data_IF_038265368212
#
_entry.id   IF_038265368212
#
_cell.length_a   1.000
_cell.length_b   1.000
_cell.length_c   1.000
_cell.angle_alpha   90.00
_cell.angle_beta   90.00
_cell.angle_gamma   90.00
#
_symmetry.space_group_name_H-M   'P 1'
#
loop_
_entity.id
_entity.type
_entity.pdbx_description
1 polymer ?
#
# COMPACT_ATOMS: atom_id res chain seq x y z
N UNK A 1 -18.26 13.99 -3.68
CA UNK A 1 -17.17 14.31 -3.83
C UNK A 1 -17.07 13.78 -2.04
N UNK A 2 -15.54 13.73 -1.64
CA UNK A 2 -15.22 13.14 -0.52
C UNK A 2 -15.14 13.87 0.61
N UNK A 3 -15.72 13.60 2.08
CA UNK A 3 -15.99 14.57 2.74
C UNK A 3 -15.03 15.01 3.69
N UNK A 4 -13.38 14.54 3.87
CA UNK A 4 -12.69 15.15 4.35
C UNK A 4 -11.22 15.15 3.65
N UNK A 5 -11.22 14.96 2.09
CA UNK A 5 -10.21 15.18 0.85
C UNK A 5 -10.92 15.74 -0.26
N UNK A 6 -11.59 16.91 0.18
CA UNK A 6 -11.74 17.68 -0.94
C UNK A 6 -11.84 19.35 -0.79
N UNK A 7 -10.46 19.61 -0.87
CA UNK A 7 -10.14 21.14 -0.83
C UNK A 7 -10.14 21.89 -1.61
N UNK A 8 -11.30 23.04 -1.78
CA UNK A 8 -11.35 23.95 -2.47
C UNK A 8 -10.35 24.70 -3.49
N UNK A 9 -9.38 24.66 -2.85
CA UNK A 9 -7.87 25.62 -3.14
C UNK A 9 -7.00 24.16 -3.70
N UNK A 10 -7.36 22.79 -4.10
CA UNK A 10 -7.18 22.23 -4.74
C UNK A 10 -6.55 22.06 -6.26
N UNK A 11 -5.67 21.97 -6.79
CA UNK A 11 -4.97 21.60 -8.34
C UNK A 11 -5.21 20.61 -8.86
N UNK A 12 -5.74 19.29 -8.10
CA UNK A 12 -6.20 17.47 -8.85
C UNK A 12 -6.84 17.61 -8.04
N UNK A 13 -8.13 16.66 -8.98
CA UNK A 13 -9.40 15.67 -8.66
C UNK A 13 -9.21 14.49 -9.39
N UNK A 14 -8.97 13.46 -7.90
CA UNK A 14 -8.98 11.96 -8.14
C UNK A 14 -10.14 11.16 -7.91
N UNK A 15 -10.73 11.05 -9.20
CA UNK A 15 -12.36 10.56 -8.78
C UNK A 15 -12.00 8.50 -8.46
N UNK A 16 -12.50 8.22 -7.41
CA UNK A 16 -11.89 6.73 -6.71
C UNK A 16 -13.50 6.56 -6.77
N UNK A 17 -13.65 5.07 -6.82
CA UNK A 17 -15.10 4.72 -6.82
C UNK A 17 -16.63 5.70 -7.00
N UNK A 18 -16.58 6.48 -8.06
CA UNK A 18 -17.25 7.76 -8.19
C UNK A 18 -17.15 8.62 -7.06
N UNK A 19 -16.28 8.80 -6.59
CA UNK A 19 -16.44 9.68 -5.15
C UNK A 19 -14.88 10.52 -5.78
N UNK A 20 -15.10 12.05 -5.50
CA UNK A 20 -14.09 13.06 -6.17
C UNK A 20 -13.23 13.34 -4.57
N UNK A 21 -11.94 13.25 -4.88
CA UNK A 21 -11.14 13.84 -4.06
C UNK A 21 -10.56 14.96 -4.69
N UNK A 22 -10.46 15.79 -3.77
CA UNK A 22 -9.81 17.37 -4.38
C UNK A 22 -8.81 17.76 -3.62
N UNK A 23 -7.15 17.74 -3.90
CA UNK A 23 -6.07 17.73 -3.12
C UNK A 23 -5.04 18.92 -4.03
N UNK A 24 -4.17 19.27 -3.30
CA UNK A 24 -3.06 19.90 -3.92
C UNK A 24 -2.27 19.39 -4.45
N UNK A 25 -1.82 19.22 -5.86
CA UNK A 25 -1.49 18.32 -6.99
C UNK A 25 0.32 18.33 -6.86
N UNK A 26 0.62 19.59 -6.45
CA UNK A 26 1.51 20.04 -5.74
C UNK A 26 2.70 19.10 -4.22
N UNK A 27 1.42 18.92 -3.55
CA UNK A 27 1.75 18.16 -2.76
C UNK A 27 2.48 16.64 -3.06
N UNK A 28 1.34 16.20 -3.98
CA UNK A 28 1.05 15.13 -4.40
C UNK A 28 1.95 14.73 -4.95
N UNK A 29 2.62 15.94 -5.84
CA UNK A 29 3.94 15.98 -6.64
C UNK A 29 5.86 15.77 -6.05
N UNK A 30 5.13 16.38 -4.96
CA UNK A 30 6.41 16.41 -4.14
C UNK A 30 6.99 14.82 -3.73
N UNK A 31 5.73 14.33 -3.43
CA UNK A 31 6.16 12.98 -2.82
C UNK A 31 6.73 11.81 -4.00
N UNK A 32 5.89 12.45 -4.94
CA UNK A 32 5.43 11.12 -6.16
C UNK A 32 6.06 12.24 -7.68
N UNK A 33 7.24 10.81 -7.80
CA UNK A 33 7.76 11.15 -9.43
C UNK A 33 6.77 10.77 -10.57
N UNK A 34 5.77 9.63 -10.20
CA UNK A 34 4.70 9.55 -11.23
C UNK A 34 4.21 11.04 -11.36
N UNK A 35 3.57 11.83 -10.10
CA UNK A 35 2.17 12.59 -10.79
C UNK A 35 3.20 13.76 -10.74
N UNK A 36 4.23 13.80 -10.57
CA UNK A 36 4.90 15.43 -10.91
C UNK A 36 5.32 15.71 -11.97
N UNK A 37 5.74 14.03 -12.90
CA UNK A 37 5.79 13.71 -14.25
C UNK A 37 4.76 14.27 -14.95
N UNK A 38 3.59 14.26 -14.45
CA UNK A 38 1.85 13.90 -15.23
C UNK A 38 1.65 15.14 -15.30
N UNK A 39 2.34 16.34 -14.11
CA UNK A 39 1.05 17.33 -13.78
C UNK A 39 2.28 18.37 -14.50
N UNK A 40 3.61 18.18 -14.23
CA UNK A 40 4.63 19.25 -15.12
C UNK A 40 4.18 18.95 -16.76
N UNK A 41 3.41 18.54 -17.12
CA UNK A 41 3.42 18.32 -18.10
C UNK A 41 1.66 19.34 -18.40
N UNK A 42 1.11 19.38 -17.04
CA UNK A 42 -0.30 19.96 -17.68
C UNK A 42 -0.03 21.58 -17.70
N UNK A 43 -0.66 22.38 -18.65
CA UNK A 43 -0.49 23.95 -18.52
C UNK A 43 -1.23 24.68 -17.16
N UNK A 44 -0.46 25.52 -16.34
CA UNK A 44 -0.49 25.70 -15.01
C UNK A 44 -1.79 25.97 -14.44
N UNK A 45 -3.03 26.38 -15.51
CA UNK A 45 -4.36 27.10 -15.08
C UNK A 45 -5.10 25.92 -15.47
N UNK A 46 -5.37 24.65 -15.87
CA UNK A 46 -5.93 23.28 -15.67
C UNK A 46 -6.09 22.88 -14.42
N UNK A 47 -7.46 22.91 -14.22
CA UNK A 47 -7.84 21.56 -12.87
C UNK A 47 -8.03 20.42 -13.81
N UNK A 48 -6.80 19.54 -13.11
CA UNK A 48 -6.65 18.01 -13.68
C UNK A 48 -7.60 17.24 -12.60
N UNK A 49 -8.46 16.29 -13.83
CA UNK A 49 -9.19 15.62 -13.01
C UNK A 49 -9.07 14.31 -13.88
N UNK A 50 -8.35 12.85 -12.62
CA UNK A 50 -8.11 11.64 -13.46
C UNK A 50 -9.52 10.58 -12.68
N UNK A 51 -9.60 9.93 -13.11
CA UNK A 51 -10.33 8.94 -12.89
C UNK A 51 -9.82 7.63 -12.36
N UNK A 52 -9.35 7.20 -11.55
CA UNK A 52 -8.60 5.62 -10.94
C UNK A 52 -9.40 4.40 -10.81
N UNK A 53 -9.85 4.10 -11.98
CA UNK A 53 -10.57 2.63 -11.44
C UNK A 53 -9.43 1.44 -10.90
N UNK A 54 -9.00 1.53 -10.44
CA UNK A 54 -8.16 0.08 -10.12
C UNK A 54 -7.43 0.39 -8.66
N UNK A 55 -8.06 1.94 -7.59
CA UNK A 55 -7.91 2.05 -6.77
C UNK A 55 -9.26 2.15 -5.36
N UNK A 56 -9.12 1.51 -5.17
CA UNK A 56 -10.48 1.57 -4.02
C UNK A 56 -10.12 2.83 -2.48
N UNK A 57 -11.72 2.76 -2.39
CA UNK A 57 -12.05 3.95 -1.44
C UNK A 57 -11.36 3.94 0.23
N UNK A 58 -11.01 2.85 0.13
CA UNK A 58 -10.18 2.73 1.62
C UNK A 58 -9.17 2.78 1.24
N UNK A 59 -8.28 2.20 -0.16
CA UNK A 59 -7.01 2.27 0.33
C UNK A 59 -6.04 3.77 -0.11
N UNK A 60 -7.21 4.45 -0.94
CA UNK A 60 -6.98 5.86 -1.07
C UNK A 60 -7.50 6.57 0.21
N UNK A 61 -8.31 6.42 0.91
CA UNK A 61 -8.55 7.10 2.52
C UNK A 61 -7.11 6.84 3.25
N UNK A 62 -6.52 5.65 3.54
CA UNK A 62 -5.06 5.50 4.05
C UNK A 62 -4.16 6.30 3.72
N UNK A 63 -3.90 6.22 2.54
CA UNK A 63 -3.23 6.75 1.48
C UNK A 63 -2.76 8.70 1.95
N UNK A 64 -4.11 9.01 1.69
CA UNK A 64 -4.21 10.44 2.18
C UNK A 64 -4.44 10.68 3.02
N UNK A 65 -4.27 9.92 4.55
CA UNK A 65 -4.42 10.08 5.69
C UNK A 65 -3.01 10.45 6.12
N UNK A 66 -1.78 9.59 5.28
CA UNK A 66 -0.30 9.45 5.33
C UNK A 66 -0.12 11.02 5.33
N UNK A 67 -0.67 11.72 3.51
CA UNK A 67 -0.31 12.71 2.94
C UNK A 67 -0.88 14.13 4.03
N UNK A 68 -1.66 13.76 4.33
CA UNK A 68 -2.37 14.81 5.39
C UNK A 68 -2.72 14.20 6.65
N UNK A 69 -1.64 14.38 7.55
CA UNK A 69 -2.16 13.93 9.09
C UNK A 69 -2.65 14.92 9.51
N UNK A 70 -3.01 15.66 9.77
CA UNK A 70 -3.64 16.89 10.30
C UNK A 70 -5.47 16.68 9.71
N UNK A 71 -5.76 16.09 8.74
CA UNK A 71 -7.02 15.35 8.49
C UNK A 71 -7.45 14.43 8.52
N UNK A 72 -6.51 13.40 8.94
CA UNK A 72 -6.72 12.12 9.04
C UNK A 72 -7.18 11.94 10.73
N UNK A 73 -8.19 11.46 10.89
CA UNK A 73 -8.71 10.73 12.30
C UNK A 73 -7.72 10.67 13.48
N UNK A 74 -7.19 11.27 14.69
CA UNK A 74 -6.17 10.71 15.57
C UNK A 74 -6.21 9.39 15.73
N UNK A 75 -6.95 8.34 15.29
CA UNK A 75 -7.47 7.11 14.82
C UNK A 75 -7.95 6.40 13.79
N UNK A 76 -7.44 6.78 12.76
CA UNK A 76 -7.98 5.83 11.35
C UNK A 76 -7.91 4.94 11.51
N UNK A 77 -8.36 3.63 11.27
CA UNK A 77 -8.07 2.39 11.94
C UNK A 77 -7.40 1.78 10.18
N UNK A 78 -7.65 2.90 9.05
CA UNK A 78 -7.00 2.29 7.71
C UNK A 78 -5.62 2.70 7.91
N UNK A 79 -5.16 2.90 9.09
CA UNK A 79 -3.66 3.38 8.91
C UNK A 79 -3.39 2.85 10.24
N UNK A 80 -3.99 2.60 10.99
CA UNK A 80 -3.22 1.47 12.41
C UNK A 80 -3.21 0.09 12.43
N UNK A 81 -3.85 -0.40 11.06
CA UNK A 81 -3.75 -2.20 10.98
C UNK A 81 -2.66 -2.80 10.17
N UNK A 82 -2.53 -3.37 10.07
CA UNK A 82 -1.19 -3.82 8.89
C UNK A 82 -2.15 -3.80 7.58
N UNK A 83 -3.21 -4.33 7.55
CA UNK A 83 -3.70 -3.91 6.06
C UNK A 83 -4.34 -2.67 5.59
N UNK A 84 -4.31 -1.68 6.36
CA UNK A 84 -4.23 -0.44 5.83
C UNK A 84 -2.56 0.39 5.88
N UNK A 85 -1.81 -0.21 6.40
CA UNK A 85 -0.70 -0.17 6.04
C UNK A 85 -0.44 -0.76 4.69
N UNK A 86 -0.44 -2.10 4.36
CA UNK A 86 -0.57 -2.35 3.19
C UNK A 86 -1.32 -1.89 1.70
N UNK A 87 -2.21 -1.41 1.94
CA UNK A 87 -2.38 -0.27 1.34
C UNK A 87 -1.86 1.02 0.36
N UNK A 88 -0.77 1.62 1.72
CA UNK A 88 -0.26 2.52 1.96
C UNK A 88 0.89 2.35 0.79
N UNK A 89 1.12 1.22 1.01
CA UNK A 89 2.26 0.77 0.40
C UNK A 89 2.23 0.22 -1.17
N UNK A 90 0.99 -0.67 -1.29
CA UNK A 90 0.56 -0.43 -3.00
C UNK A 90 0.44 0.88 -3.36
N UNK A 91 -0.40 1.48 -3.28
CA UNK A 91 -0.62 3.17 -3.40
C UNK A 91 0.74 3.88 -3.81
N UNK A 92 1.90 4.02 -2.73
CA UNK A 92 3.07 4.34 -2.28
C UNK A 92 3.64 3.66 -3.43
N UNK A 93 3.82 2.43 -3.92
CA UNK A 93 4.56 1.91 -4.88
C UNK A 93 4.52 1.85 -6.69
N UNK A 94 2.93 1.84 -6.73
CA UNK A 94 1.92 2.48 -7.86
C UNK A 94 2.33 3.82 -8.36
N UNK A 95 2.44 4.84 -7.64
CA UNK A 95 2.85 6.16 -7.94
C UNK A 95 4.57 6.61 -7.39
N UNK A 96 5.41 6.04 -6.83
CA UNK A 96 6.38 6.01 -6.82
C UNK A 96 6.75 6.80 -6.04
N UNK A 97 6.33 7.15 -4.73
CA UNK A 97 6.11 7.77 -3.51
C UNK A 97 7.37 7.05 -2.81
N UNK A 98 8.67 7.46 -2.80
CA UNK A 98 9.78 6.67 -2.18
C UNK A 98 9.61 6.46 -0.92
N UNK A 99 9.39 7.86 -0.22
CA UNK A 99 9.10 8.47 1.25
C UNK A 99 8.13 7.63 1.72
N UNK A 100 7.04 7.85 1.44
CA UNK A 100 5.99 7.18 1.83
C UNK A 100 5.95 5.27 1.94
N UNK A 101 6.38 5.12 0.76
CA UNK A 101 6.81 3.52 0.65
C UNK A 101 8.36 3.14 1.58
N UNK A 102 9.08 3.85 2.28
CA UNK A 102 9.96 3.21 2.94
C UNK A 102 8.99 3.06 4.13
N UNK A 103 8.37 4.37 4.38
CA UNK A 103 7.35 4.46 5.95
C UNK A 103 6.86 3.35 5.81
N UNK A 104 5.50 2.94 4.97
CA UNK A 104 4.75 1.79 5.05
C UNK A 104 5.61 0.45 5.13
N UNK A 105 7.13 0.01 4.37
CA UNK A 105 8.37 -0.87 4.68
C UNK A 105 8.43 -1.14 6.39
N UNK A 106 8.54 -0.20 6.84
CA UNK A 106 9.20 0.15 8.32
C UNK A 106 7.82 -0.64 9.30
N UNK A 107 6.58 -0.07 9.13
CA UNK A 107 5.79 0.15 10.07
C UNK A 107 4.82 -1.66 9.56
N UNK A 108 5.13 -2.20 8.16
CA UNK A 108 4.65 -3.60 8.09
C UNK A 108 5.77 -4.59 8.13
N UNK A 109 6.94 -4.07 8.85
CA UNK A 109 8.00 -5.06 9.24
C UNK A 109 7.99 -5.42 10.57
N UNK A 110 6.93 -4.73 10.73
CA UNK A 110 7.18 -4.77 12.48
C UNK A 110 6.10 -5.35 12.88
N UNK A 111 4.58 -5.07 11.78
CA UNK A 111 3.60 -5.76 12.38
C UNK A 111 2.56 -6.88 11.16
N UNK A 112 3.34 -7.01 10.30
CA UNK A 112 2.80 -7.90 9.38
C UNK A 112 2.99 -9.15 9.75
N UNK A 113 2.37 -10.45 9.91
CA UNK A 113 2.68 -11.80 10.04
C UNK A 113 3.12 -12.27 8.89
N UNK A 114 4.41 -13.03 8.78
CA UNK A 114 5.07 -13.97 8.32
C UNK A 114 4.25 -14.55 6.44
N UNK A 115 3.00 -14.89 6.89
CA UNK A 115 2.68 -15.50 6.02
C UNK A 115 2.40 -13.82 4.40
N UNK A 116 1.73 -12.94 5.17
CA UNK A 116 1.29 -11.32 4.43
C UNK A 116 2.92 -10.81 4.15
N UNK A 117 3.80 -11.04 4.81
CA UNK A 117 5.30 -10.49 4.66
C UNK A 117 5.62 -10.95 3.07
N UNK A 118 5.38 -12.35 3.38
CA UNK A 118 6.11 -12.98 2.13
C UNK A 118 5.24 -12.91 0.57
N UNK A 119 3.66 -12.55 0.85
CA UNK A 119 2.79 -11.97 -0.32
C UNK A 119 2.99 -10.60 -0.62
N UNK A 120 3.33 -9.81 -0.04
CA UNK A 120 3.55 -8.09 -0.07
C UNK A 120 4.86 -8.00 -0.63
N UNK A 121 5.73 -8.78 -0.27
CA UNK A 121 7.33 -8.74 -0.75
C UNK A 121 7.36 -9.02 -2.09
N UNK A 122 6.25 -9.88 -2.65
CA UNK A 122 6.60 -10.47 -4.09
C UNK A 122 5.62 -8.79 -4.52
N UNK A 123 4.24 -8.85 -4.56
CA UNK A 123 3.23 -8.56 -5.08
C UNK A 123 4.03 -6.76 -5.31
N UNK A 124 5.12 -6.24 -4.37
CA UNK A 124 5.39 -4.40 -3.55
C UNK A 124 7.26 -4.54 -3.98
N UNK A 125 7.78 -5.60 -4.53
CA UNK A 125 9.09 -5.76 -4.65
C UNK A 125 9.90 -5.71 -3.41
N UNK A 126 9.64 -5.99 -1.97
CA UNK A 126 10.38 -6.09 -0.83
C UNK A 126 11.12 -7.03 -0.45
N UNK A 127 12.58 -7.28 -0.94
CA UNK A 127 13.28 -8.77 -1.47
C UNK A 127 13.45 -9.10 0.27
N UNK A 128 14.24 -8.35 0.86
CA UNK A 128 14.22 -8.21 2.79
C UNK A 128 13.50 -9.04 3.30
N UNK A 129 11.86 -9.27 3.28
CA UNK A 129 11.16 -9.77 3.88
C UNK A 129 11.20 -11.54 3.65
N UNK A 130 11.73 -11.58 2.29
CA UNK A 130 11.44 -13.16 1.68
C UNK A 130 11.85 -13.94 2.57
N UNK A 131 13.34 -14.23 2.85
CA UNK A 131 13.87 -14.92 3.52
C UNK A 131 13.44 -15.18 5.07
N UNK A 132 13.30 -13.98 5.82
CA UNK A 132 12.84 -14.04 7.23
C UNK A 132 11.53 -14.62 7.56
N UNK A 133 10.54 -14.21 6.70
CA UNK A 133 9.37 -14.63 6.33
C UNK A 133 9.37 -16.14 5.84
N UNK A 134 9.82 -16.95 4.90
CA UNK A 134 9.92 -18.19 4.85
C UNK A 134 10.49 -19.25 5.88
N UNK A 135 11.58 -18.22 6.82
CA UNK A 135 12.38 -19.21 7.72
C UNK A 135 11.14 -19.48 9.11
N UNK A 136 9.89 -18.25 9.27
CA UNK A 136 9.49 -18.27 9.75
C UNK A 136 8.05 -18.80 9.82
N UNK A 137 7.52 -19.35 8.53
CA UNK A 137 6.87 -20.43 8.48
C UNK A 137 7.04 -21.60 7.98
N UNK A 138 8.38 -21.49 8.05
CA UNK A 138 8.99 -23.16 7.86
C UNK A 138 8.93 -23.62 9.26
N UNK A 139 9.32 -22.43 11.08
CA UNK A 139 9.62 -22.70 11.93
C UNK A 139 8.03 -22.90 12.80
N UNK A 140 7.34 -21.94 12.45
CA UNK A 140 5.97 -22.13 13.40
C UNK A 140 5.65 -23.62 13.67
N UNK A 141 4.89 -23.96 14.63
CA UNK A 141 4.24 -25.37 14.82
C UNK A 141 2.66 -25.64 14.08
N UNK A 142 2.25 -24.28 13.68
CA UNK A 142 1.11 -24.89 12.37
C UNK A 142 1.46 -24.93 11.06
N UNK A 143 0.64 -26.58 10.71
CA UNK A 143 0.88 -26.15 8.96
C UNK A 143 0.38 -25.04 8.36
N UNK A 144 0.26 -25.29 7.42
CA UNK A 144 -0.61 -24.28 6.32
C UNK A 144 -1.74 -24.59 6.11
N UNK A 145 -2.24 -23.43 6.64
CA UNK A 145 -4.26 -23.13 6.29
C UNK A 145 -4.60 -23.91 4.51
N UNK A 146 -5.35 -24.36 4.07
CA UNK A 146 -5.92 -24.00 2.95
C UNK A 146 -6.18 -22.44 2.47
N UNK A 147 -6.77 -21.52 3.04
CA UNK A 147 -7.10 -20.03 2.97
C UNK A 147 -5.33 -19.43 3.04
N UNK A 148 -4.41 -19.95 3.72
CA UNK A 148 -2.82 -19.48 3.63
C UNK A 148 -2.43 -19.79 2.26
N UNK A 149 -2.21 -21.44 1.72
CA UNK A 149 -2.10 -21.62 0.56
C UNK A 149 -2.13 -21.20 -0.74
N UNK A 150 -3.83 -21.13 -0.61
CA UNK A 150 -4.29 -20.42 -1.95
C UNK A 150 -3.95 -19.14 -2.48
N UNK A 151 -3.26 -17.71 -1.33
CA UNK A 151 -3.04 -16.76 -0.95
C UNK A 151 -0.89 -17.03 -1.52
N UNK A 152 -0.58 -17.85 -1.51
CA UNK A 152 1.39 -18.54 -1.81
C UNK A 152 1.63 -18.90 -3.28
N UNK A 153 2.59 -18.73 -4.12
CA UNK A 153 2.40 -19.43 -4.95
C UNK A 153 2.61 -21.08 -4.53
N UNK A 154 2.76 -21.59 -5.41
CA UNK A 154 2.28 -23.20 -5.57
C UNK A 154 3.42 -23.72 -4.88
N UNK A 155 4.66 -23.32 -5.75
CA UNK A 155 6.04 -23.10 -5.41
C UNK A 155 6.62 -23.07 -4.04
N UNK A 156 5.83 -21.96 -3.58
CA UNK A 156 5.90 -21.66 -1.90
C UNK A 156 5.49 -22.61 -0.72
N UNK A 157 4.72 -23.15 -1.13
CA UNK A 157 3.54 -24.17 -0.69
C UNK A 157 4.56 -25.31 -0.61
N UNK A 158 4.75 -25.92 -1.82
CA UNK A 158 5.80 -27.07 -1.60
C UNK A 158 7.31 -26.86 -1.28
N UNK A 159 7.83 -25.93 -1.32
CA UNK A 159 9.22 -25.98 -0.21
C UNK A 159 8.83 -25.71 0.77
N UNK A 160 7.82 -24.70 1.36
CA UNK A 160 7.43 -24.76 2.87
C UNK A 160 7.11 -25.86 3.55
N UNK A 161 6.55 -27.06 3.01
CA UNK A 161 5.98 -28.04 3.35
C UNK A 161 7.20 -29.19 3.69
N UNK A 162 8.07 -29.31 2.10
CA UNK A 162 9.36 -30.04 1.97
C UNK A 162 10.14 -29.98 3.11
N UNK A 163 10.32 -28.54 3.44
CA UNK A 163 11.46 -28.26 4.39
C UNK A 163 11.06 -27.95 5.66
N UNK A 164 9.80 -28.36 6.27
CA UNK A 164 9.24 -28.28 7.90
C UNK A 164 9.05 -30.02 7.74
N UNK A 165 9.53 -30.48 6.99
CA UNK A 165 9.34 -32.01 7.13
C UNK A 165 10.67 -32.23 7.30
N UNK A 166 11.77 -32.23 6.38
CA UNK A 166 13.38 -32.15 6.42
C UNK A 166 13.47 -31.69 7.99
N UNK A 167 12.95 -30.93 8.53
CA UNK A 167 13.71 -30.57 9.97
C UNK A 167 12.93 -31.07 11.41
N UNK A 168 11.70 -31.43 10.88
CA UNK A 168 10.68 -32.44 12.17
C UNK A 168 11.79 -34.08 12.03
#
# INVERSE_FOLDING_TARGET
QHPRFYFPDGSLTLIVQGIAYRIQGSLLSLHSEHWARKLGKVEATTQTVEVLKDVYTLEMDAFMSILYPAYGPLNCLAVTTTGGWAYVLRLSTMWSCRDIRALAIEQLSDSAPPLQRLVLSRAHDVPEWRVPAYVALCLRPQALSESEAEKLAVQDVVRIMSTREAIR
#
